data_IF_225958877471
#
_entry.id   IF_225958877471
#
_cell.length_a   1.000
_cell.length_b   1.000
_cell.length_c   1.000
_cell.angle_alpha   90.00
_cell.angle_beta   90.00
_cell.angle_gamma   90.00
#
_symmetry.space_group_name_H-M   'P 1'
#
loop_
_entity.id
_entity.type
_entity.pdbx_description
1 polymer ?
#
# COMPACT_ATOMS: atom_id res chain seq x y z
N UNK A 1 -24.37 -24.90 8.26
CA UNK A 1 -24.32 -23.69 6.93
C UNK A 1 -23.58 -22.31 7.26
N UNK A 2 -22.73 -21.58 7.42
CA UNK A 2 -22.54 -20.56 7.75
C UNK A 2 -23.74 -19.08 6.82
N UNK A 3 -24.36 -18.49 7.47
CA UNK A 3 -25.47 -17.48 6.66
C UNK A 3 -24.38 -16.46 6.31
N UNK A 4 -24.28 -15.90 5.57
CA UNK A 4 -23.61 -14.53 5.16
C UNK A 4 -24.08 -12.85 6.02
N UNK A 5 -23.64 -12.48 6.89
CA UNK A 5 -24.14 -11.48 7.44
C UNK A 5 -25.03 -10.55 6.72
N UNK A 6 -25.78 -10.22 7.25
CA UNK A 6 -26.64 -8.67 6.32
C UNK A 6 -25.97 -7.57 6.37
N UNK A 7 -25.93 -6.65 5.85
CA UNK A 7 -24.95 -4.99 5.69
C UNK A 7 -24.71 -4.08 6.74
N UNK A 8 -25.78 -4.36 7.54
CA UNK A 8 -25.46 -4.14 8.56
C UNK A 8 -24.49 -4.52 10.19
N UNK A 9 -24.41 -5.41 10.27
CA UNK A 9 -23.74 -6.51 10.94
C UNK A 9 -22.37 -6.82 10.50
N UNK A 10 -22.06 -6.52 9.08
CA UNK A 10 -21.03 -6.83 8.32
C UNK A 10 -20.20 -5.77 8.47
N UNK A 11 -21.00 -4.39 8.57
CA UNK A 11 -20.56 -3.05 8.28
C UNK A 11 -19.67 -3.06 9.88
N UNK A 12 -20.55 -3.72 10.86
CA UNK A 12 -20.35 -3.64 12.43
C UNK A 12 -18.94 -3.99 12.48
N UNK A 13 -19.09 -5.44 12.04
CA UNK A 13 -17.59 -6.25 12.39
C UNK A 13 -16.61 -6.14 11.40
N UNK A 14 -16.90 -5.61 10.18
CA UNK A 14 -15.13 -4.92 9.69
C UNK A 14 -15.26 -3.44 10.13
N UNK A 15 -15.64 -2.94 11.14
CA UNK A 15 -15.13 -1.41 11.81
C UNK A 15 -14.30 -2.39 13.08
N UNK A 16 -14.80 -3.41 13.88
CA UNK A 16 -14.10 -4.11 14.55
C UNK A 16 -12.86 -4.25 14.14
N UNK A 17 -12.52 -5.03 13.27
CA UNK A 17 -11.32 -5.27 12.34
C UNK A 17 -10.45 -4.08 11.87
N UNK A 18 -11.11 -3.60 11.37
CA UNK A 18 -10.35 -2.13 11.35
C UNK A 18 -9.54 -1.39 12.30
N UNK A 19 -10.45 -1.49 13.51
CA UNK A 19 -9.71 -0.86 14.77
C UNK A 19 -8.74 -1.99 15.82
N UNK A 20 -8.61 -3.33 15.16
CA UNK A 20 -7.63 -4.23 15.50
C UNK A 20 -6.49 -4.04 14.49
N UNK A 21 -6.58 -4.00 13.31
CA UNK A 21 -5.25 -4.12 12.02
C UNK A 21 -4.34 -2.67 12.82
N UNK A 22 -4.77 -1.53 13.06
CA UNK A 22 -3.71 -0.50 13.18
C UNK A 22 -2.78 -0.83 14.61
N UNK A 23 -3.32 -1.51 15.71
CA UNK A 23 -2.31 -1.54 16.79
C UNK A 23 -1.58 -2.37 16.48
N UNK A 24 -2.18 -3.68 15.68
CA UNK A 24 -1.03 -4.84 15.00
C UNK A 24 -0.19 -4.55 14.63
N UNK A 25 -0.45 -3.51 13.41
CA UNK A 25 0.76 -3.06 12.14
C UNK A 25 1.73 -2.60 13.11
N UNK A 26 1.50 -1.40 14.08
CA UNK A 26 2.22 -0.37 14.38
C UNK A 26 2.66 -1.13 15.45
N UNK A 27 2.85 -2.39 16.34
CA UNK A 27 3.43 -3.32 16.81
C UNK A 27 4.53 -4.18 16.34
N UNK A 28 4.20 -4.71 15.16
CA UNK A 28 5.03 -5.19 13.92
C UNK A 28 6.28 -3.76 13.42
N UNK A 29 5.68 -3.33 12.83
CA UNK A 29 6.49 -2.18 13.15
C UNK A 29 7.77 -1.40 13.69
N UNK A 30 7.04 -1.34 15.18
CA UNK A 30 7.98 -1.22 16.34
C UNK A 30 9.14 -2.29 16.42
N UNK A 31 8.46 -3.35 16.23
CA UNK A 31 9.34 -4.73 16.37
C UNK A 31 10.71 -4.80 15.32
N UNK A 32 9.98 -4.57 14.07
CA UNK A 32 11.04 -4.15 13.08
C UNK A 32 12.38 -3.49 13.41
N UNK A 33 11.62 -2.55 13.80
CA UNK A 33 12.43 -1.11 13.58
C UNK A 33 13.42 -1.22 14.80
N UNK A 34 13.15 -2.08 15.93
CA UNK A 34 13.47 -2.47 17.15
C UNK A 34 14.86 -3.54 16.92
N UNK A 35 14.58 -4.44 16.22
CA UNK A 35 15.10 -5.28 15.37
C UNK A 35 16.56 -5.14 14.68
N UNK A 36 16.06 -3.66 14.33
CA UNK A 36 17.14 -3.22 12.80
C UNK A 36 18.64 -2.33 13.38
N UNK A 37 19.48 -2.64 14.23
CA UNK A 37 20.67 -1.64 14.29
C UNK A 37 21.75 -2.83 13.88
N UNK A 38 21.26 -3.34 12.20
CA UNK A 38 22.48 -4.56 11.59
C UNK A 38 22.23 -3.96 10.10
N UNK A 39 21.13 -3.11 9.72
CA UNK A 39 20.85 -2.64 8.62
C UNK A 39 19.90 -1.30 8.55
N UNK A 40 20.63 -0.51 8.12
CA UNK A 40 20.05 1.05 8.34
C UNK A 40 18.73 1.30 7.77
N UNK A 41 17.79 0.50 7.34
CA UNK A 41 16.78 0.30 6.45
C UNK A 41 15.40 1.20 7.07
N UNK A 42 15.05 2.48 6.66
CA UNK A 42 13.89 2.66 7.37
C UNK A 42 12.54 1.84 6.68
N UNK A 43 11.39 1.49 7.21
CA UNK A 43 10.39 1.09 6.98
C UNK A 43 9.46 1.41 5.75
N UNK A 44 9.87 2.43 5.27
CA UNK A 44 9.55 2.93 3.94
C UNK A 44 10.47 2.21 2.94
N UNK A 45 11.69 2.68 3.32
CA UNK A 45 12.64 1.93 2.21
C UNK A 45 12.52 0.10 2.22
N UNK A 46 12.42 -0.40 3.13
CA UNK A 46 11.60 -1.85 3.14
C UNK A 46 10.69 -1.64 2.20
N UNK A 47 8.87 -1.27 2.65
CA UNK A 47 8.47 -1.53 1.74
C UNK A 47 8.55 -0.94 0.16
N UNK A 48 9.14 -0.31 -0.29
CA UNK A 48 9.63 -0.36 -1.50
C UNK A 48 10.55 -1.59 -1.99
N UNK A 49 11.59 -1.89 -1.19
CA UNK A 49 12.57 -3.12 -1.62
C UNK A 49 11.38 -4.70 -1.39
N UNK A 50 10.58 -4.54 -0.51
CA UNK A 50 9.60 -5.81 -0.27
C UNK A 50 8.51 -6.00 -1.75
N UNK A 51 8.43 -4.53 -2.31
CA UNK A 51 7.18 -4.57 -2.77
C UNK A 51 8.09 -4.98 -4.45
N UNK A 52 9.27 -4.40 -5.00
CA UNK A 52 10.42 -5.12 -6.28
C UNK A 52 10.31 -6.33 -5.63
N UNK A 53 10.79 -6.99 -4.69
CA UNK A 53 11.39 -7.89 -4.49
C UNK A 53 9.68 -8.85 -4.94
N UNK A 54 9.01 -9.09 -4.61
CA UNK A 54 7.37 -9.72 -4.95
C UNK A 54 7.11 -9.33 -6.24
N UNK A 55 7.28 -8.48 -6.76
CA UNK A 55 6.41 -7.81 -7.50
C UNK A 55 7.62 -7.74 -8.98
N UNK A 56 9.04 -7.93 -8.99
CA UNK A 56 9.65 -7.22 -10.27
C UNK A 56 10.29 -5.96 -9.87
N UNK A 57 10.48 -5.16 -11.18
CA UNK A 57 10.69 -4.03 -11.96
C UNK A 57 9.18 -3.32 -11.68
N UNK A 58 9.66 -1.83 -11.12
CA UNK A 58 8.17 -1.42 -11.07
C UNK A 58 8.61 0.16 -11.08
N UNK A 59 7.76 1.14 -11.83
CA UNK A 59 8.13 2.69 -11.58
C UNK A 59 7.57 2.99 -10.62
N UNK A 60 8.11 4.72 -9.88
CA UNK A 60 7.34 4.52 -8.57
C UNK A 60 5.75 4.74 -8.93
N UNK A 61 4.95 5.50 -9.70
CA UNK A 61 3.77 5.68 -9.90
C UNK A 61 2.95 4.21 -9.24
N UNK A 62 4.01 3.23 -9.77
CA UNK A 62 3.14 1.54 -9.88
C UNK A 62 3.09 1.19 -8.37
N UNK A 63 4.28 1.64 -7.92
CA UNK A 63 4.54 1.36 -6.30
C UNK A 63 3.57 2.34 -5.51
N UNK A 64 3.66 3.17 -5.83
CA UNK A 64 2.70 4.23 -5.11
C UNK A 64 1.16 4.00 -5.14
N UNK A 65 0.52 3.75 -6.26
CA UNK A 65 -0.61 3.25 -6.17
C UNK A 65 -1.30 1.77 -5.84
N UNK A 66 -0.10 1.09 -5.90
CA UNK A 66 -0.37 -0.03 -5.60
C UNK A 66 -0.49 -0.01 -3.72
N UNK A 67 0.24 0.58 -3.25
CA UNK A 67 0.49 0.33 -1.90
C UNK A 67 -0.72 1.57 -1.01
N UNK A 68 -1.40 2.71 -2.12
CA UNK A 68 -1.91 3.63 -1.96
C UNK A 68 -1.25 4.81 -0.96
N UNK A 69 0.24 4.86 -0.75
CA UNK A 69 0.29 5.80 -1.04
C UNK A 69 1.00 6.89 -1.61
N UNK A 70 1.18 8.12 -1.16
CA UNK A 70 1.80 9.14 -2.18
C UNK A 70 3.28 9.11 -2.61
N UNK A 71 2.60 9.21 -4.09
CA UNK A 71 4.14 9.44 -4.91
C UNK A 71 5.06 10.25 -4.66
N UNK A 72 5.16 11.15 -3.49
CA UNK A 72 5.94 12.13 -3.40
C UNK A 72 6.81 11.03 -2.20
N UNK A 73 5.78 10.18 -1.13
CA UNK A 73 6.20 9.44 -0.56
C UNK A 73 7.36 8.43 -0.67
N UNK A 74 6.62 7.76 -2.07
CA UNK A 74 7.75 6.45 -2.25
C UNK A 74 9.04 7.12 -3.08
N UNK A 75 8.63 8.14 -4.06
CA UNK A 75 9.91 8.58 -4.02
C UNK A 75 10.90 9.37 -3.78
N UNK A 76 10.93 9.76 -2.27
CA UNK A 76 11.73 9.98 -1.38
C UNK A 76 12.20 8.15 -0.93
N UNK A 77 11.48 7.25 -0.38
CA UNK A 77 12.03 6.02 -0.36
C UNK A 77 13.14 5.51 -1.27
N UNK A 78 12.62 5.57 -2.63
CA UNK A 78 13.01 5.10 -3.78
C UNK A 78 14.38 5.78 -3.73
N UNK A 79 14.38 7.48 -3.42
CA UNK A 79 15.83 7.79 -3.69
C UNK A 79 16.61 7.60 -2.58
N UNK A 80 16.40 6.97 -1.07
CA UNK A 80 16.62 6.86 0.06
C UNK A 80 17.69 5.34 -0.23
N UNK A 81 16.47 4.71 -0.83
CA UNK A 81 16.47 2.96 -0.87
C UNK A 81 18.23 3.55 -2.23
N UNK A 82 18.12 3.77 -3.24
CA UNK A 82 18.98 4.21 -3.98
C UNK A 82 20.80 4.70 -3.65
N UNK A 83 20.44 5.71 -2.77
CA UNK A 83 21.54 6.23 -2.38
C UNK A 83 22.23 5.26 -1.07
N UNK A 84 21.62 4.54 -0.49
CA UNK A 84 22.18 3.35 0.08
C UNK A 84 22.76 2.22 -0.74
N UNK A 85 22.23 2.29 -1.84
CA UNK A 85 22.67 1.30 -3.23
C UNK A 85 22.20 -0.38 -3.02
N UNK A 86 20.57 -0.32 -2.39
CA UNK A 86 19.54 -0.89 -2.50
C UNK A 86 19.08 -1.27 -3.72
N UNK A 87 18.54 -0.18 -4.70
CA UNK A 87 18.05 -0.35 -5.56
C UNK A 87 18.62 0.79 -6.77
N UNK A 88 18.34 0.65 -7.95
CA UNK A 88 18.65 1.32 -9.00
C UNK A 88 17.56 1.64 -9.94
N UNK A 89 17.55 3.15 -10.92
CA UNK A 89 17.11 3.41 -11.52
C UNK A 89 17.42 2.79 -13.09
N UNK A 90 16.58 2.03 -13.68
CA UNK A 90 16.95 1.44 -15.14
C UNK A 90 15.84 2.17 -16.31
N UNK A 91 15.93 2.11 -17.50
CA UNK A 91 15.17 3.06 -18.39
C UNK A 91 14.12 2.24 -18.50
N UNK A 92 13.19 2.80 -18.59
CA UNK A 92 11.30 2.13 -19.27
C UNK A 92 11.16 2.61 -20.83
N UNK A 93 11.59 0.86 -21.50
CA UNK A 93 11.11 0.86 -22.72
C UNK A 93 10.15 1.82 -23.02
N UNK A 94 8.61 1.37 -22.26
CA UNK A 94 7.41 1.84 -22.88
C UNK A 94 7.15 3.24 -22.49
N UNK A 95 8.20 3.94 -21.76
CA UNK A 95 8.01 5.43 -21.30
C UNK A 95 9.72 6.27 -20.58
N UNK A 96 10.15 6.46 -21.45
CA UNK A 96 11.53 7.19 -21.54
C UNK A 96 11.57 8.52 -19.88
N UNK A 97 10.23 9.00 -19.71
CA UNK A 97 10.45 9.74 -18.30
C UNK A 97 10.02 9.30 -17.39
N UNK A 98 9.59 7.68 -17.34
CA UNK A 98 9.16 7.12 -16.32
C UNK A 98 10.04 5.83 -15.87
N UNK A 99 11.43 6.22 -15.13
CA UNK A 99 12.43 5.26 -15.33
C UNK A 99 11.61 3.88 -14.47
N UNK A 100 12.13 2.63 -14.17
CA UNK A 100 12.19 1.49 -13.63
C UNK A 100 12.64 1.52 -12.47
N UNK A 101 12.56 1.42 -11.20
CA UNK A 101 13.13 1.12 -10.04
C UNK A 101 13.59 -0.77 -10.00
N UNK A 102 15.09 -1.53 -9.79
CA UNK A 102 15.31 -2.21 -10.00
C UNK A 102 16.03 -2.82 -8.22
N UNK A 103 15.66 -3.99 -7.45
CA UNK A 103 16.69 -4.27 -6.90
C UNK A 103 18.02 -4.04 -7.14
N UNK A 104 19.01 -4.36 -6.59
CA UNK A 104 20.63 -4.55 -6.94
C UNK A 104 20.62 -5.81 -6.39
N UNK A 105 22.05 -6.29 -6.56
CA UNK A 105 22.24 -7.84 -6.03
C UNK A 105 22.24 -7.27 -4.52
N UNK A 106 22.75 -6.38 -3.74
CA UNK A 106 23.05 -6.19 -2.40
C UNK A 106 21.76 -5.91 -1.64
N UNK A 107 20.89 -5.17 -2.62
CA UNK A 107 19.26 -4.93 -2.25
C UNK A 107 18.79 -6.20 -2.04
N UNK A 108 18.83 -7.01 -2.91
CA UNK A 108 18.10 -8.53 -3.07
C UNK A 108 18.65 -9.39 -1.78
N UNK A 109 19.61 -9.60 -1.71
CA UNK A 109 20.37 -9.98 0.08
C UNK A 109 20.12 -9.44 1.24
N UNK A 110 20.13 -7.75 1.08
CA UNK A 110 19.37 -7.17 2.23
C UNK A 110 17.72 -7.48 2.58
N UNK A 111 17.52 -7.52 1.77
CA UNK A 111 15.74 -7.62 1.74
C UNK A 111 15.29 -9.02 2.32
N UNK A 112 15.97 -9.88 1.60
CA UNK A 112 16.13 -11.43 2.38
C UNK A 112 16.02 -11.85 3.55
N UNK A 113 17.16 -11.36 3.35
CA UNK A 113 18.09 -11.14 5.41
C UNK A 113 16.88 -10.90 6.16
N UNK A 114 16.18 -9.45 5.89
CA UNK A 114 15.30 -8.77 6.67
C UNK A 114 13.92 -9.63 6.86
N UNK A 115 13.54 -10.11 5.65
CA UNK A 115 12.30 -11.19 5.91
C UNK A 115 12.38 -12.35 6.12
N UNK A 116 13.93 -12.98 6.47
CA UNK A 116 13.96 -13.99 7.06
C UNK A 116 14.32 -13.89 8.46
N UNK A 117 14.72 -13.03 9.07
CA UNK A 117 14.45 -12.44 10.68
C UNK A 117 13.20 -12.11 11.13
N UNK A 118 12.71 -11.33 10.25
CA UNK A 118 11.15 -11.49 10.18
C UNK A 118 10.59 -12.43 10.54
N UNK A 119 10.23 -13.53 9.93
CA UNK A 119 9.71 -15.00 10.07
C UNK A 119 10.31 -15.74 10.86
N UNK A 120 12.05 -15.67 11.65
CA UNK A 120 12.32 -16.30 12.80
C UNK A 120 11.40 -15.11 14.22
N UNK A 121 11.31 -14.06 13.54
CA UNK A 121 10.61 -13.50 15.12
C UNK A 121 9.62 -13.85 15.16
N UNK A 122 8.71 -14.01 13.83
CA UNK A 122 6.93 -14.03 13.92
C UNK A 122 6.84 -16.05 14.75
N UNK A 123 7.81 -16.68 14.56
CA UNK A 123 8.12 -18.32 14.37
C UNK A 123 8.13 -18.15 16.22
N UNK A 124 8.65 -16.67 16.87
CA UNK A 124 8.06 -17.16 18.18
C UNK A 124 6.97 -16.89 19.05
N UNK A 125 5.91 -16.12 17.79
CA UNK A 125 4.91 -15.94 18.03
C UNK A 125 3.97 -17.11 18.87
N UNK A 126 3.68 -17.59 19.81
CA UNK A 126 3.58 -18.54 20.45
C UNK A 126 1.49 -18.62 20.17
N UNK A 127 0.98 -19.81 20.57
CA UNK A 127 -0.13 -19.90 19.66
C UNK A 127 -0.62 -21.29 18.92
N UNK A 128 -1.79 -21.42 18.86
CA UNK A 128 -2.41 -22.90 18.53
C UNK A 128 -3.28 -22.21 16.84
N UNK A 129 -2.95 -21.28 16.55
CA UNK A 129 -3.05 -20.55 14.83
C UNK A 129 -2.90 -21.72 13.63
N UNK A 130 -3.93 -22.30 13.05
CA UNK A 130 -4.51 -22.93 11.99
C UNK A 130 -3.95 -22.57 11.05
N UNK A 131 -3.63 -22.98 9.53
CA UNK A 131 -3.57 -22.71 8.42
C UNK A 131 -4.97 -22.36 8.05
N UNK A 132 -6.14 -22.78 8.48
CA UNK A 132 -7.14 -22.41 8.07
C UNK A 132 -7.86 -20.82 8.39
N UNK A 133 -7.55 -20.87 9.38
CA UNK A 133 -7.56 -19.41 10.18
C UNK A 133 -6.90 -18.45 9.76
N UNK A 134 -6.14 -18.49 9.32
CA UNK A 134 -4.70 -17.56 8.31
C UNK A 134 -5.14 -17.60 7.37
N UNK A 135 -5.57 -18.53 6.29
CA UNK A 135 -6.45 -18.46 5.12
C UNK A 135 -7.51 -17.63 5.16
N UNK A 136 -8.60 -17.98 6.02
CA UNK A 136 -9.65 -16.93 5.81
C UNK A 136 -9.04 -16.03 6.38
N UNK A 137 -8.67 -15.37 7.77
CA UNK A 137 -7.97 -14.23 8.17
C UNK A 137 -7.61 -13.27 6.55
N UNK A 138 -6.61 -13.56 6.26
CA UNK A 138 -6.11 -13.34 4.51
C UNK A 138 -7.40 -13.23 3.38
N UNK A 139 -7.96 -14.29 3.32
CA UNK A 139 -9.26 -13.78 2.85
C UNK A 139 -10.14 -12.79 2.94
N UNK A 140 -10.37 -12.65 4.27
CA UNK A 140 -11.17 -11.26 4.99
C UNK A 140 -10.73 -10.09 4.75
N UNK A 141 -9.57 -9.72 4.80
CA UNK A 141 -8.48 -9.08 4.32
C UNK A 141 -8.47 -8.63 2.90
N UNK A 142 -8.31 -9.45 2.19
CA UNK A 142 -8.36 -9.64 0.43
C UNK A 142 -9.71 -8.75 -0.01
N UNK A 143 -10.79 -9.13 0.80
CA UNK A 143 -12.22 -9.15 0.54
C UNK A 143 -12.23 -7.39 0.52
N UNK A 144 -11.73 -6.98 2.18
CA UNK A 144 -12.29 -5.82 2.12
C UNK A 144 -11.14 -4.56 1.44
N UNK A 145 -10.07 -5.16 1.44
CA UNK A 145 -9.00 -3.69 0.58
C UNK A 145 -10.28 -3.88 -1.08
N UNK A 146 -10.29 -5.01 -1.57
CA UNK A 146 -11.41 -5.10 -3.19
C UNK A 146 -12.56 -3.91 -2.88
N UNK A 147 -12.91 -3.95 -1.78
CA UNK A 147 -14.17 -3.26 -1.57
C UNK A 147 -14.11 -1.63 -1.46
N UNK A 148 -12.74 -1.63 -0.68
CA UNK A 148 -12.58 -0.12 -0.23
C UNK A 148 -11.98 0.23 -2.04
N UNK A 149 -11.22 -0.67 -2.78
CA UNK A 149 -10.75 -0.13 -3.79
C UNK A 149 -11.71 0.40 -4.97
N UNK A 150 -12.84 -0.10 -4.82
CA UNK A 150 -14.16 -0.22 -5.44
C UNK A 150 -15.22 1.15 -4.86
N UNK A 151 -15.46 1.62 -3.98
CA UNK A 151 -15.54 2.68 -2.28
C UNK A 151 -15.06 3.80 -3.16
N UNK A 152 -14.03 4.11 -2.81
CA UNK A 152 -12.63 5.10 -3.67
C UNK A 152 -13.33 5.40 -5.28
N UNK A 153 -12.72 4.28 -6.40
CA UNK A 153 -13.78 4.36 -7.28
C UNK A 153 -14.95 5.09 -7.91
N UNK A 154 -15.62 4.81 -7.01
CA UNK A 154 -16.90 5.44 -7.17
C UNK A 154 -17.19 6.25 -6.54
N UNK A 155 -16.05 6.88 -5.29
CA UNK A 155 -15.94 8.66 -4.98
C UNK A 155 -15.66 9.30 -5.94
N UNK A 156 -14.36 8.81 -6.75
CA UNK A 156 -13.60 9.75 -7.70
C UNK A 156 -14.71 10.06 -9.22
N UNK A 157 -15.35 9.48 -9.49
CA UNK A 157 -16.39 9.10 -10.87
C UNK A 157 -17.63 10.59 -10.55
N UNK A 158 -18.12 10.09 -8.75
CA UNK A 158 -19.12 11.02 -8.78
C UNK A 158 -18.57 12.84 -8.31
N UNK A 159 -17.19 12.63 -8.26
CA UNK A 159 -16.73 14.55 -7.98
C UNK A 159 -16.43 14.78 -9.44
N UNK A 160 -15.97 14.06 -10.60
CA UNK A 160 -15.96 14.36 -11.95
C UNK A 160 -17.29 14.44 -12.46
N UNK A 161 -18.72 14.68 -11.96
CA UNK A 161 -19.46 14.39 -12.72
C UNK A 161 -20.56 16.48 -12.28
N UNK A 162 -19.34 17.04 -11.75
CA UNK A 162 -19.99 18.43 -11.19
C UNK A 162 -19.76 19.05 -12.38
N UNK A 163 -21.05 19.76 -13.09
CA UNK A 163 -21.61 20.65 -14.26
C UNK A 163 -20.56 21.93 -14.40
N UNK A 164 -20.44 22.11 -15.26
CA UNK A 164 -19.60 23.79 -15.38
C UNK A 164 -20.92 24.82 -15.04
N UNK A 165 -20.83 25.52 -13.91
CA UNK A 165 -21.27 26.59 -13.55
C UNK A 165 -21.68 27.23 -14.53
N UNK A 166 -23.46 27.37 -14.60
CA UNK A 166 -23.99 28.05 -15.64
C UNK A 166 -23.91 29.93 -14.50
N UNK A 167 -22.70 30.08 -16.15
CA UNK A 167 -22.91 31.66 -15.59
C UNK A 167 -23.80 32.57 -16.56
N UNK A 168 -24.84 32.48 -15.18
CA UNK A 168 -26.05 33.06 -15.95
C UNK A 168 -26.08 34.37 -16.01
N UNK A 169 -25.82 35.06 -17.34
CA UNK A 169 -26.19 36.14 -18.27
C UNK A 169 -27.75 36.53 -18.26
N UNK A 170 -27.99 37.91 -17.82
CA UNK A 170 -29.41 38.34 -18.16
C UNK A 170 -28.97 39.17 -19.23
N UNK A 171 -29.26 38.83 -20.71
CA UNK A 171 -29.37 39.73 -21.65
C UNK A 171 -30.48 41.24 -21.12
N UNK A 172 -29.91 42.02 -21.38
CA UNK A 172 -30.71 43.59 -22.23
C UNK A 172 -31.58 43.70 -22.44
N UNK A 173 -32.27 44.89 -22.29
CA UNK A 173 -33.64 45.67 -22.81
C UNK A 173 -33.79 47.17 -22.29
N UNK A 174 -33.61 47.98 -22.64
CA UNK A 174 -35.13 49.47 -22.55
C UNK A 174 -33.88 50.39 -22.54
N UNK A 175 -34.32 51.12 -24.25
CA UNK A 175 -34.28 52.44 -24.29
C UNK A 175 -34.97 53.86 -23.61
N UNK A 176 -34.51 54.88 -23.38
CA UNK A 176 -34.90 56.25 -22.68
C UNK A 176 -34.67 57.23 -22.76
#
# INVERSE_FOLDING_TARGET
MDVPLNPEELAGRLAHVYAALGPVYRKVARIVEGDEPVNRMSVGVRAVMEHLNREGERTVPQIAGSQEISRQFVQRMANDAHDAGFVEFVDNPAHRRSRLLRLTAGGRAAIREVVAREHQLMGRVGGDLTSRELDATLRVLHHMKAALDDLGRASEARGTSAPPGTSGAPGDGGAG
#
